data_IF_868768558177
#
_entry.id   IF_868768558177
#
_cell.length_a   1.000
_cell.length_b   1.000
_cell.length_c   1.000
_cell.angle_alpha   90.00
_cell.angle_beta   90.00
_cell.angle_gamma   90.00
#
_symmetry.space_group_name_H-M   'P 1'
#
loop_
_entity.id
_entity.type
_entity.pdbx_description
1 polymer ?
#
# COMPACT_ATOMS: atom_id res chain seq x y z
N UNK A 1 -20.90 3.07 -4.74
CA UNK A 1 -19.16 3.14 -4.48
C UNK A 1 -18.44 1.72 -3.61
N UNK A 2 -17.35 0.84 -3.63
CA UNK A 2 -16.89 -0.22 -2.59
C UNK A 2 -16.76 0.58 -1.41
N UNK A 3 -17.03 -0.42 -0.66
CA UNK A 3 -16.40 0.16 0.89
C UNK A 3 -14.72 0.28 1.59
N UNK A 4 -13.93 -0.66 0.53
CA UNK A 4 -13.12 -1.23 0.55
C UNK A 4 -12.41 -1.75 -0.47
N UNK A 5 -11.10 -1.35 -0.63
CA UNK A 5 -9.97 -2.19 -2.31
C UNK A 5 -10.10 -3.58 -2.67
N UNK A 6 -10.19 -4.22 -1.47
CA UNK A 6 -11.05 -5.83 -1.65
C UNK A 6 -12.15 -6.09 -2.53
N UNK A 7 -13.51 -4.82 -2.17
CA UNK A 7 -14.65 -5.09 -2.58
C UNK A 7 -14.43 -4.22 -3.65
N UNK A 8 -13.91 -3.34 -4.59
CA UNK A 8 -13.44 -2.89 -5.15
C UNK A 8 -12.99 -3.69 -6.70
N UNK A 9 -12.33 -4.56 -6.14
CA UNK A 9 -10.76 -5.54 -6.82
C UNK A 9 -11.92 -6.59 -7.45
N UNK A 10 -13.05 -7.40 -6.66
CA UNK A 10 -14.06 -8.29 -6.80
C UNK A 10 -14.99 -7.49 -7.65
N UNK A 11 -15.40 -6.35 -8.03
CA UNK A 11 -16.62 -5.56 -8.60
C UNK A 11 -16.16 -6.03 -9.86
N UNK A 12 -14.85 -4.94 -10.09
CA UNK A 12 -14.06 -5.16 -11.57
C UNK A 12 -14.03 -6.92 -12.12
N UNK A 13 -13.29 -7.48 -11.08
CA UNK A 13 -13.19 -9.42 -11.89
C UNK A 13 -14.48 -9.54 -12.49
N UNK A 14 -15.73 -9.36 -11.19
CA UNK A 14 -16.68 -9.68 -12.19
C UNK A 14 -17.52 -9.16 -13.26
N UNK A 15 -17.18 -8.06 -13.37
CA UNK A 15 -17.73 -7.53 -14.43
C UNK A 15 -16.67 -7.49 -15.61
N UNK A 16 -15.60 -7.87 -15.50
CA UNK A 16 -14.54 -8.16 -16.79
C UNK A 16 -13.37 -9.35 -16.26
N UNK A 17 -14.29 -10.34 -16.35
CA UNK A 17 -12.97 -11.16 -15.97
C UNK A 17 -12.24 -11.69 -16.46
N UNK A 18 -12.52 -11.76 -18.34
CA UNK A 18 -11.14 -11.78 -19.38
C UNK A 18 -10.43 -10.49 -19.80
N UNK A 19 -11.10 -9.28 -19.81
CA UNK A 19 -9.91 -8.43 -19.73
C UNK A 19 -8.52 -8.22 -19.12
N UNK A 20 -7.63 -7.61 -19.91
CA UNK A 20 -6.63 -7.85 -19.01
C UNK A 20 -6.83 -7.03 -17.77
N UNK A 21 -5.87 -7.62 -16.78
CA UNK A 21 -5.68 -7.18 -15.17
C UNK A 21 -3.77 -5.83 -15.65
N UNK A 22 -3.38 -7.11 -15.67
CA UNK A 22 -1.92 -6.39 -15.66
C UNK A 22 -1.07 -6.65 -16.68
N UNK A 23 -0.42 -5.94 -16.94
CA UNK A 23 0.66 -5.53 -18.35
C UNK A 23 1.71 -5.87 -18.25
N UNK A 24 2.87 -6.73 -19.13
CA UNK A 24 4.39 -6.49 -18.80
C UNK A 24 4.74 -5.96 -20.44
N UNK A 25 5.64 -5.92 -20.72
CA UNK A 25 6.52 -5.54 -21.82
C UNK A 25 6.21 -6.17 -22.65
N UNK A 26 6.25 -7.62 -22.55
CA UNK A 26 5.41 -8.54 -23.84
C UNK A 26 4.32 -8.91 -23.42
N UNK A 27 3.14 -7.92 -23.36
CA UNK A 27 1.59 -7.83 -23.22
C UNK A 27 1.15 -8.37 -22.36
N UNK A 28 -0.19 -9.36 -22.19
CA UNK A 28 -0.62 -9.26 -21.10
C UNK A 28 -0.36 -10.80 -20.05
N UNK A 29 -0.24 -10.42 -19.10
CA UNK A 29 0.46 -10.68 -18.33
C UNK A 29 -0.81 -11.98 -17.20
N UNK A 30 -1.21 -10.91 -16.93
CA UNK A 30 -3.16 -11.98 -16.31
C UNK A 30 -4.38 -11.00 -16.56
N UNK A 31 -5.11 -11.84 -16.84
CA UNK A 31 -6.83 -11.09 -17.09
C UNK A 31 -6.95 -11.14 -15.62
N UNK A 32 -8.35 -10.40 -15.41
CA UNK A 32 -8.85 -10.16 -13.58
C UNK A 32 -9.25 -11.49 -13.13
N UNK A 33 -9.51 -12.83 -14.00
CA UNK A 33 -9.84 -13.90 -13.28
C UNK A 33 -8.43 -14.46 -12.85
N UNK A 34 -7.34 -14.55 -13.91
CA UNK A 34 -6.30 -14.92 -13.36
C UNK A 34 -5.68 -14.17 -12.54
N UNK A 35 -5.89 -13.10 -12.67
CA UNK A 35 -5.12 -12.32 -11.12
C UNK A 35 -6.35 -12.44 -9.55
N UNK A 36 -7.46 -12.21 -9.81
CA UNK A 36 -8.30 -13.40 -8.57
C UNK A 36 -7.78 -14.65 -8.20
N UNK A 37 -7.79 -15.35 -9.27
CA UNK A 37 -7.19 -16.85 -8.55
C UNK A 37 -5.65 -16.81 -7.96
N UNK A 38 -4.90 -15.67 -9.12
CA UNK A 38 -3.91 -15.98 -8.27
C UNK A 38 -3.50 -15.48 -6.77
N UNK A 39 -4.51 -14.10 -7.08
CA UNK A 39 -4.65 -14.12 -5.21
C UNK A 39 -5.56 -14.45 -4.61
N UNK A 40 -6.45 -15.59 -4.80
CA UNK A 40 -7.14 -16.17 -3.45
C UNK A 40 -5.54 -17.33 -3.11
N UNK A 41 -4.79 -17.98 -4.45
CA UNK A 41 -4.10 -19.25 -4.31
C UNK A 41 -3.01 -18.74 -2.64
N UNK A 42 -2.86 -17.23 -3.23
CA UNK A 42 -1.73 -16.41 -2.74
C UNK A 42 -2.18 -16.21 -1.20
N UNK A 43 -3.11 -15.43 -1.16
CA UNK A 43 -3.86 -15.05 0.09
C UNK A 43 -3.23 -16.59 1.37
N UNK A 44 -4.63 -17.79 0.75
CA UNK A 44 -4.40 -18.73 1.59
C UNK A 44 -3.14 -19.05 1.67
N UNK A 45 -1.68 -19.33 1.20
CA UNK A 45 0.05 -19.05 1.30
C UNK A 45 -0.39 -18.44 2.78
N UNK A 46 -0.44 -17.00 2.66
CA UNK A 46 -0.03 -16.16 3.80
C UNK A 46 -0.79 -16.53 5.01
N UNK A 47 -1.84 -17.49 4.89
CA UNK A 47 -2.84 -17.59 6.02
C UNK A 47 -1.94 -18.67 6.65
N UNK A 48 -1.52 -19.86 5.59
CA UNK A 48 -0.49 -20.83 5.92
C UNK A 48 0.63 -20.34 6.93
N UNK A 49 1.02 -19.00 6.44
CA UNK A 49 2.61 -18.80 7.05
C UNK A 49 2.04 -18.11 8.21
N UNK A 50 0.90 -17.97 8.77
CA UNK A 50 0.52 -17.70 10.07
C UNK A 50 0.18 -15.64 9.87
N UNK A 51 0.22 -15.49 8.88
CA UNK A 51 -0.07 -14.19 8.75
C UNK A 51 -1.84 -13.76 8.96
N UNK A 52 -2.14 -12.75 9.99
CA UNK A 52 -3.18 -12.47 10.14
C UNK A 52 -3.26 -10.89 9.84
N UNK A 53 -4.74 -10.48 10.37
CA UNK A 53 -5.46 -9.38 10.27
C UNK A 53 -4.36 -8.55 11.28
N UNK A 54 -3.90 -6.93 10.31
CA UNK A 54 -3.32 -6.10 10.94
C UNK A 54 -2.05 -6.21 10.90
N UNK A 55 -1.08 -7.44 10.68
CA UNK A 55 0.00 -7.91 10.83
C UNK A 55 0.58 -7.21 9.37
N UNK A 56 1.90 -6.47 9.34
CA UNK A 56 2.69 -6.42 8.69
C UNK A 56 3.21 -7.43 7.55
N UNK A 57 2.95 -7.38 5.83
CA UNK A 57 3.99 -8.24 5.39
C UNK A 57 4.89 -7.55 3.79
N UNK A 58 5.78 -7.55 4.73
CA UNK A 58 7.22 -6.95 3.65
C UNK A 58 7.28 -7.16 2.55
N UNK A 59 7.14 -6.23 1.07
CA UNK A 59 7.55 -6.33 0.12
C UNK A 59 8.50 -6.22 -0.77
N UNK A 60 9.66 -6.84 -1.00
CA UNK A 60 10.97 -6.60 -1.55
C UNK A 60 10.99 -7.00 -2.94
N UNK A 61 10.22 -6.59 -4.30
CA UNK A 61 10.10 -7.25 -5.04
C UNK A 61 10.35 -5.66 -6.41
N UNK A 62 10.97 -6.57 -8.03
CA UNK A 62 10.63 -5.51 -9.00
C UNK A 62 9.30 -5.27 -8.99
N UNK A 63 9.56 -4.64 -10.31
CA UNK A 63 7.84 -4.16 -10.80
C UNK A 63 7.90 -5.63 -12.06
N UNK A 64 7.06 -6.40 -11.23
CA UNK A 64 6.77 -7.92 -12.08
C UNK A 64 5.09 -7.69 -11.32
N UNK A 65 4.67 -8.97 -12.07
CA UNK A 65 3.33 -8.95 -11.66
C UNK A 65 2.92 -9.32 -10.37
N UNK A 66 3.92 -10.46 -10.21
CA UNK A 66 4.10 -10.82 -8.35
C UNK A 66 3.48 -10.04 -7.36
N UNK A 67 4.14 -8.75 -7.54
CA UNK A 67 4.05 -8.05 -6.29
C UNK A 67 2.50 -7.16 -6.30
N UNK A 68 1.60 -7.26 -7.49
CA UNK A 68 0.59 -6.79 -7.45
C UNK A 68 -0.70 -7.86 -6.80
N UNK A 69 -0.14 -9.21 -6.99
CA UNK A 69 -0.83 -10.54 -6.53
C UNK A 69 -0.38 -10.44 -5.07
N UNK A 70 0.86 -10.42 -4.42
CA UNK A 70 0.85 -10.40 -3.01
C UNK A 70 0.36 -9.25 -2.10
N UNK A 71 0.45 -8.45 -3.26
CA UNK A 71 -0.08 -7.16 -2.45
C UNK A 71 -1.46 -6.98 -2.03
N UNK A 72 -2.24 -7.84 -2.93
CA UNK A 72 -3.97 -7.64 -3.11
C UNK A 72 -4.22 -8.66 -2.14
N UNK A 73 -3.36 -9.92 -2.16
CA UNK A 73 -3.03 -11.02 -1.33
C UNK A 73 -3.62 -10.80 0.13
N UNK A 74 -2.34 -9.81 0.57
CA UNK A 74 -2.32 -9.37 2.21
C UNK A 74 -3.88 -8.55 2.28
N UNK A 75 -3.88 -7.92 1.27
CA UNK A 75 -5.17 -7.09 1.76
C UNK A 75 -6.34 -7.86 1.60
N UNK A 76 -6.48 -9.11 1.23
CA UNK A 76 -7.56 -9.86 1.19
C UNK A 76 -7.54 -10.94 2.85
N UNK A 77 -6.44 -11.01 2.81
CA UNK A 77 -6.03 -11.64 4.28
C UNK A 77 -6.37 -10.05 5.99
N UNK A 78 -6.38 -9.32 5.07
CA UNK A 78 -6.84 -8.04 6.43
C UNK A 78 -5.66 -7.79 6.59
N UNK A 79 -4.43 -8.24 6.27
CA UNK A 79 -2.38 -7.87 6.30
C UNK A 79 -2.07 -6.60 5.99
N UNK A 80 -1.44 -5.80 6.84
CA UNK A 80 -0.95 -4.33 6.08
C UNK A 80 0.50 -4.76 5.38
N UNK A 81 0.06 -4.64 3.64
CA UNK A 81 1.50 -4.82 3.03
C UNK A 81 2.33 -3.46 3.18
N UNK A 82 3.40 -3.65 2.60
CA UNK A 82 4.40 -2.59 2.59
C UNK A 82 5.59 -3.08 1.86
N UNK A 83 6.07 -1.61 1.11
CA UNK A 83 7.40 -2.15 0.24
C UNK A 83 8.79 -1.49 0.57
N UNK A 84 9.23 -2.40 1.08
CA UNK A 84 11.30 -1.88 0.93
C UNK A 84 11.53 -1.76 -0.43
N UNK A 85 12.18 -0.50 -0.48
CA UNK A 85 12.89 -0.32 -1.28
C UNK A 85 13.83 -0.81 -2.13
N UNK A 86 14.10 -1.72 -3.50
CA UNK A 86 15.21 -2.37 -3.65
C UNK A 86 16.98 -2.23 -4.02
N UNK A 87 16.97 -1.30 -3.58
CA UNK A 87 18.17 -0.16 -3.15
C UNK A 87 19.03 0.25 -1.73
N UNK A 88 17.80 -0.68 -0.49
CA UNK A 88 17.95 -0.28 0.75
C UNK A 88 19.35 -1.12 1.27
N UNK A 89 20.38 -0.60 2.17
CA UNK A 89 21.21 -1.47 2.43
C UNK A 89 20.51 -2.27 3.18
N UNK A 90 21.31 -3.21 4.05
CA UNK A 90 20.76 -4.27 5.21
C UNK A 90 20.51 -3.69 6.99
N UNK A 91 21.31 -2.97 7.06
CA UNK A 91 20.66 -2.10 8.31
C UNK A 91 19.64 -1.31 8.02
N UNK A 92 19.18 -0.70 6.97
CA UNK A 92 18.01 0.41 6.98
C UNK A 92 16.98 -0.55 6.41
N UNK A 93 17.25 -1.68 6.14
CA UNK A 93 16.05 -3.36 5.64
C UNK A 93 15.86 -3.83 7.55
N UNK A 94 16.59 -3.81 8.30
CA UNK A 94 16.83 -4.46 9.39
C UNK A 94 15.85 -2.97 10.27
N UNK A 95 16.17 -1.96 10.22
CA UNK A 95 16.12 -0.90 10.99
C UNK A 95 14.38 -1.03 10.70
N UNK A 96 13.39 -1.03 9.46
CA UNK A 96 12.43 -1.18 9.14
C UNK A 96 11.44 -2.77 10.05
N UNK A 97 12.08 -3.25 9.25
CA UNK A 97 11.53 -5.25 9.85
C UNK A 97 11.42 -5.33 11.17
N UNK A 98 12.34 -4.60 12.25
CA UNK A 98 12.38 -4.56 13.15
C UNK A 98 11.35 -3.68 13.83
N UNK A 99 10.92 -2.56 13.44
CA UNK A 99 9.98 -1.43 13.79
C UNK A 99 8.56 -1.69 13.08
N UNK A 100 8.34 -2.38 11.94
CA UNK A 100 6.92 -3.13 11.84
C UNK A 100 7.09 -4.18 12.00
N UNK A 101 7.73 -4.79 12.61
CA UNK A 101 7.34 -6.60 13.49
C UNK A 101 7.10 -7.95 12.48
N UNK A 102 7.28 -7.15 10.91
CA UNK A 102 7.14 -7.77 10.29
C UNK A 102 7.30 -9.42 9.93
N UNK A 103 6.87 -10.04 9.73
CA UNK A 103 7.16 -11.92 9.93
C UNK A 103 7.41 -12.62 8.69
N UNK A 104 6.74 -12.34 7.89
CA UNK A 104 6.77 -12.68 6.70
C UNK A 104 7.11 -11.36 5.49
N UNK A 105 8.19 -11.90 4.94
CA UNK A 105 8.61 -11.19 3.69
C UNK A 105 8.54 -11.74 2.29
N UNK A 106 7.99 -11.35 1.10
CA UNK A 106 7.77 -11.36 -0.12
C UNK A 106 8.69 -10.76 -1.31
N UNK A 107 9.68 -11.95 -1.62
CA UNK A 107 10.70 -11.41 -2.27
C UNK A 107 11.13 -11.77 -3.38
N UNK A 108 12.35 -11.64 -4.25
CA UNK A 108 13.37 -12.41 -5.27
C UNK A 108 14.30 -13.43 -4.52
N UNK A 109 15.16 -13.83 -5.94
CA UNK A 109 16.13 -15.09 -5.08
C UNK A 109 16.97 -13.96 -4.89
N UNK A 110 17.13 -12.58 -5.94
CA UNK A 110 18.44 -11.43 -5.94
C UNK A 110 18.61 -10.96 -4.36
N UNK A 111 17.26 -10.99 -3.70
CA UNK A 111 17.84 -9.88 -2.69
C UNK A 111 17.52 -10.93 -1.36
N UNK A 112 17.56 -11.88 -1.26
CA UNK A 112 17.79 -12.61 -0.55
C UNK A 112 19.31 -12.89 0.36
N UNK A 113 20.59 -12.23 -0.24
CA UNK A 113 21.77 -12.38 0.51
C UNK A 113 21.48 -10.85 1.38
N UNK A 114 20.63 -10.23 1.26
CA UNK A 114 20.53 -8.41 1.56
C UNK A 114 19.44 -8.80 2.85
N UNK A 115 18.27 -9.58 2.38
CA UNK A 115 17.56 -9.83 3.47
C UNK A 115 18.25 -10.67 4.24
N UNK A 116 18.85 -11.75 4.12
CA UNK A 116 19.00 -12.61 5.58
C UNK A 116 20.55 -11.88 6.21
N UNK A 117 21.16 -11.14 5.86
CA UNK A 117 21.95 -9.83 6.68
C UNK A 117 20.89 -9.21 7.22
N UNK A 118 19.45 -8.62 6.86
CA UNK A 118 18.89 -7.33 7.61
C UNK A 118 17.98 -8.23 8.25
N UNK A 119 17.62 -9.86 8.24
CA UNK A 119 16.68 -10.71 9.12
C UNK A 119 16.77 -10.82 10.75
N UNK A 120 18.55 -11.20 10.81
CA UNK A 120 18.86 -11.24 12.57
C UNK A 120 18.25 -10.05 13.30
N UNK A 121 17.70 -10.56 14.71
CA UNK A 121 16.99 -10.39 15.59
C UNK A 121 16.20 -9.61 14.87
N UNK A 122 14.97 -9.34 14.29
CA UNK A 122 13.94 -9.43 13.83
C UNK A 122 12.63 -10.21 14.12
N UNK A 123 11.53 -10.26 14.03
CA UNK A 123 10.00 -11.34 13.62
C UNK A 123 10.39 -12.02 12.74
N UNK A 124 11.41 -11.77 11.25
CA UNK A 124 10.63 -12.48 10.02
C UNK A 124 11.02 -14.00 10.60
N UNK A 125 10.42 -14.86 10.12
CA UNK A 125 10.56 -16.51 10.36
C UNK A 125 10.09 -16.86 8.70
N UNK A 126 9.59 -16.52 7.96
CA UNK A 126 9.55 -16.87 6.84
C UNK A 126 10.06 -15.82 5.31
N UNK A 127 10.87 -16.17 4.50
CA UNK A 127 11.09 -15.37 3.05
C UNK A 127 9.82 -15.81 2.11
N UNK A 128 9.45 -15.97 1.50
CA UNK A 128 8.84 -15.85 0.13
C UNK A 128 9.74 -15.70 -1.20
N UNK A 129 10.15 -16.44 -2.12
CA UNK A 129 10.90 -15.89 -2.93
C UNK A 129 9.68 -16.40 -4.60
N UNK A 130 9.35 -15.29 -5.20
CA UNK A 130 8.50 -15.53 -6.17
C UNK A 130 8.94 -16.10 -7.33
N UNK A 131 10.29 -16.45 -7.41
CA UNK A 131 11.16 -16.67 -8.87
C UNK A 131 11.53 -17.74 -8.08
N UNK A 132 11.60 -18.30 -7.22
CA UNK A 132 11.89 -19.57 -6.53
C UNK A 132 11.54 -20.97 -7.22
N UNK A 133 11.92 -22.38 -6.89
CA UNK A 133 11.95 -23.45 -7.98
C UNK A 133 11.44 -24.23 -6.52
N UNK A 134 10.53 -25.38 -6.60
CA UNK A 134 10.04 -26.48 -5.87
C UNK A 134 11.46 -27.42 -4.89
N UNK A 135 11.43 -27.21 -4.24
CA UNK A 135 12.74 -28.27 -3.71
C UNK A 135 13.95 -27.32 -3.19
N UNK A 136 13.93 -26.15 -3.51
CA UNK A 136 15.03 -25.28 -3.24
C UNK A 136 14.68 -24.73 -1.71
N UNK A 137 14.03 -25.57 -0.85
CA UNK A 137 13.72 -24.98 0.74
C UNK A 137 15.30 -24.58 1.62
N UNK A 138 15.57 -23.79 1.40
CA UNK A 138 16.51 -23.25 2.43
C UNK A 138 16.50 -22.77 3.76
N UNK A 139 17.10 -23.19 4.78
CA UNK A 139 16.05 -22.61 6.65
C UNK A 139 15.27 -21.76 5.92
N UNK A 140 14.22 -21.24 6.30
CA UNK A 140 13.44 -20.08 6.42
C UNK A 140 13.52 -19.36 5.12
N UNK A 141 13.90 -20.00 4.16
CA UNK A 141 13.23 -19.23 2.61
C UNK A 141 12.08 -20.62 1.92
N UNK A 142 11.33 -19.71 1.42
CA UNK A 142 9.95 -20.81 0.38
C UNK A 142 10.16 -20.17 -0.42
N UNK A 143 10.16 -21.32 -1.79
CA UNK A 143 9.68 -20.64 -2.92
C UNK A 143 7.87 -20.13 -3.06
N UNK A 144 7.21 -19.40 -3.72
CA UNK A 144 5.83 -19.13 -3.47
C UNK A 144 5.13 -20.15 -4.37
N UNK A 145 5.60 -21.00 -4.86
CA UNK A 145 4.41 -22.30 -5.49
C UNK A 145 4.66 -23.15 -3.86
N UNK A 146 5.69 -23.29 -3.39
CA UNK A 146 5.73 -24.38 -2.26
C UNK A 146 4.70 -23.57 -0.83
N UNK A 147 4.31 -22.54 -0.65
CA UNK A 147 3.84 -21.75 -0.16
C UNK A 147 2.55 -21.80 0.13
N UNK A 148 2.35 -22.00 -1.85
CA UNK A 148 0.87 -22.20 -2.43
C UNK A 148 0.45 -23.45 -2.23
N UNK A 149 1.14 -24.78 -2.68
CA UNK A 149 0.74 -26.27 -2.33
C UNK A 149 0.70 -26.62 -0.63
N UNK A 150 1.25 -25.52 0.17
CA UNK A 150 0.86 -25.99 1.45
C UNK A 150 -0.27 -25.69 2.09
N UNK A 151 -1.25 -24.57 1.01
CA UNK A 151 -2.23 -24.27 1.64
C UNK A 151 -3.28 -25.62 1.15
N UNK A 152 -4.48 -25.73 1.97
CA UNK A 152 -5.47 -26.31 1.71
C UNK A 152 -6.36 -26.85 0.36
N UNK A 153 -6.60 -25.21 0.42
CA UNK A 153 -7.35 -25.21 -0.62
C UNK A 153 -7.59 -22.81 -0.91
N UNK A 154 -7.53 -22.96 -2.14
CA UNK A 154 -7.37 -21.30 -1.99
C UNK A 154 -8.35 -20.96 -1.08
N UNK A 155 -8.45 -18.99 -0.61
CA UNK A 155 -9.15 -18.40 -0.44
C UNK A 155 -10.39 -17.90 -0.75
N UNK A 156 -11.86 -18.18 0.04
CA UNK A 156 -12.68 -18.01 -0.75
C UNK A 156 -12.69 -16.27 -0.46
N UNK A 157 -12.66 -15.32 -1.70
CA UNK A 157 -12.21 -13.66 -1.60
C UNK A 157 -13.68 -13.43 -1.26
N UNK A 158 -14.79 -14.06 -1.62
CA UNK A 158 -16.03 -13.39 -1.15
C UNK A 158 -16.54 -13.42 0.46
N UNK A 159 -16.17 -14.47 1.08
CA UNK A 159 -16.15 -15.04 2.40
C UNK A 159 -15.33 -13.63 2.75
N UNK A 160 -13.63 -13.69 2.78
CA UNK A 160 -13.15 -12.50 3.13
C UNK A 160 -13.16 -11.40 3.02
N UNK A 161 -13.81 -10.86 2.42
CA UNK A 161 -15.05 -9.22 2.39
C UNK A 161 -15.29 -9.60 3.97
N UNK A 162 -16.14 -9.96 4.10
CA UNK A 162 -16.75 -9.91 5.26
C UNK A 162 -15.67 -9.50 6.50
N UNK A 163 -14.30 -9.39 6.52
CA UNK A 163 -13.42 -9.15 7.47
C UNK A 163 -12.60 -8.06 7.46
N UNK A 164 -12.87 -7.53 6.38
CA UNK A 164 -12.31 -6.22 5.84
C UNK A 164 -12.90 -5.64 6.28
N UNK A 165 -12.53 -4.29 6.63
CA UNK A 165 -13.19 -3.33 7.23
C UNK A 165 -12.61 -1.70 6.24
N UNK A 166 -13.11 -0.35 6.31
CA UNK A 166 -12.95 0.43 5.03
C UNK A 166 -11.82 1.36 6.64
N UNK A 167 -11.85 1.16 7.91
CA UNK A 167 -10.42 1.64 8.43
C UNK A 167 -9.03 0.97 8.45
N UNK A 168 -9.29 -0.30 7.82
CA UNK A 168 -7.66 -0.90 8.18
C UNK A 168 -6.96 -0.39 7.09
N UNK A 169 -5.97 -0.86 7.83
CA UNK A 169 -4.53 -0.27 7.24
C UNK A 169 -4.50 -0.43 5.67
N UNK A 170 -4.24 -0.55 4.48
CA UNK A 170 -3.68 -0.75 3.62
C UNK A 170 -2.16 -1.03 3.02
N UNK A 171 -1.44 0.33 4.02
CA UNK A 171 0.24 0.47 3.48
C UNK A 171 0.47 1.05 4.12
N UNK A 172 2.24 1.08 4.60
CA UNK A 172 2.64 1.85 5.47
C UNK A 172 3.97 2.47 4.67
N UNK A 173 3.97 3.81 4.62
CA UNK A 173 5.00 4.30 4.01
C UNK A 173 5.84 4.96 4.84
N UNK A 174 6.86 4.86 4.94
CA UNK A 174 8.22 4.94 5.65
C UNK A 174 8.79 6.29 5.11
N UNK A 175 8.72 7.40 5.98
CA UNK A 175 9.53 8.61 5.33
C UNK A 175 10.57 9.01 6.25
N UNK A 176 11.76 9.35 5.89
CA UNK A 176 13.05 9.93 6.81
C UNK A 176 12.18 11.04 7.84
N UNK A 177 12.27 10.64 8.83
CA UNK A 177 11.89 11.29 10.11
C UNK A 177 12.80 12.55 10.40
N UNK A 178 12.38 13.48 10.83
CA UNK A 178 13.44 14.39 10.92
C UNK A 178 14.39 13.98 12.35
N UNK A 179 13.99 13.03 13.50
CA UNK A 179 14.30 12.25 14.58
C UNK A 179 15.68 11.17 13.82
N UNK A 180 16.31 11.02 12.78
CA UNK A 180 16.84 9.86 12.11
C UNK A 180 16.19 8.64 12.13
N UNK A 181 14.98 8.40 12.93
CA UNK A 181 14.12 6.86 12.90
C UNK A 181 12.83 6.95 11.49
N UNK A 182 12.89 6.16 10.76
CA UNK A 182 11.68 6.49 9.69
C UNK A 182 10.51 5.97 10.66
N UNK A 183 9.70 6.75 10.12
CA UNK A 183 8.11 6.91 10.30
C UNK A 183 7.45 6.58 9.44
N UNK A 184 6.37 5.21 9.93
CA UNK A 184 5.41 4.96 9.29
C UNK A 184 4.21 5.52 8.62
N UNK A 185 3.71 6.00 7.54
CA UNK A 185 2.74 6.41 7.70
C UNK A 185 1.40 5.61 7.32
N UNK A 186 0.36 5.03 7.86
CA UNK A 186 -0.81 4.41 7.87
C UNK A 186 -1.69 5.20 6.46
N UNK A 187 -1.92 4.47 5.70
CA UNK A 187 -3.03 4.54 4.75
C UNK A 187 -4.00 3.54 5.11
N UNK A 188 -5.01 3.99 4.99
CA UNK A 188 -6.65 2.90 5.38
C UNK A 188 -7.01 2.87 3.29
N UNK A 189 -7.95 1.61 3.73
CA UNK A 189 -8.80 1.63 2.41
C UNK A 189 -9.74 2.72 2.36
N UNK A 190 -10.14 3.38 3.03
CA UNK A 190 -10.82 4.40 3.11
C UNK A 190 -10.43 5.68 2.57
N UNK A 191 -9.21 6.22 3.36
CA UNK A 191 -8.39 7.32 2.69
C UNK A 191 -7.73 6.82 0.84
N UNK A 192 -7.53 5.89 0.64
CA UNK A 192 -7.30 5.25 -0.81
C UNK A 192 -8.48 5.52 -1.77
N UNK A 193 -9.48 4.95 -1.45
CA UNK A 193 -11.23 5.39 -1.95
C UNK A 193 -11.44 6.74 -2.12
N UNK A 194 -11.12 7.67 -1.21
CA UNK A 194 -11.09 9.04 -1.41
C UNK A 194 -10.58 9.62 -2.01
N UNK A 195 -9.41 9.14 -2.18
CA UNK A 195 -8.02 9.61 -3.06
C UNK A 195 -8.74 9.47 -4.31
N UNK A 196 -8.76 8.13 -4.75
CA UNK A 196 -9.15 7.83 -6.00
C UNK A 196 -10.31 8.15 -6.87
N UNK A 197 -11.64 8.60 -5.66
CA UNK A 197 -12.55 9.22 -5.87
C UNK A 197 -12.48 10.46 -6.74
N UNK A 198 -12.01 10.95 -5.47
CA UNK A 198 -11.06 12.61 -6.20
C UNK A 198 -10.27 12.34 -7.56
N UNK A 199 -9.40 11.72 -7.35
CA UNK A 199 -8.71 11.71 -8.81
C UNK A 199 -9.44 11.16 -9.93
N UNK A 200 -10.59 10.70 -9.99
CA UNK A 200 -11.16 10.42 -11.06
C UNK A 200 -12.56 11.33 -11.38
N UNK A 201 -12.62 12.25 -10.47
CA UNK A 201 -13.22 13.70 -10.63
C UNK A 201 -12.09 14.44 -11.41
N UNK A 202 -11.15 14.27 -11.18
CA UNK A 202 -10.25 15.25 -11.80
C UNK A 202 -9.65 14.81 -13.12
N UNK A 203 -9.53 13.18 -13.40
CA UNK A 203 -8.74 12.45 -14.50
C UNK A 203 -9.75 11.81 -15.23
N UNK A 204 -10.32 11.70 -16.55
CA UNK A 204 -10.87 11.40 -16.83
C UNK A 204 -10.41 10.00 -17.56
N UNK A 205 -10.48 9.01 -16.30
CA UNK A 205 -9.85 7.43 -16.92
C UNK A 205 -11.37 6.98 -17.20
N UNK A 206 -11.13 6.17 -18.55
CA UNK A 206 -12.13 5.62 -19.57
C UNK A 206 -11.87 4.20 -19.34
N UNK A 207 -12.86 3.25 -18.96
CA UNK A 207 -12.50 1.79 -19.45
C UNK A 207 -11.60 1.10 -20.84
N UNK A 208 -11.31 2.27 -21.57
CA UNK A 208 -10.66 1.96 -22.61
C UNK A 208 -9.22 2.03 -22.56
N UNK A 209 -8.48 2.89 -21.44
CA UNK A 209 -7.13 3.36 -21.52
C UNK A 209 -6.46 2.58 -21.33
N UNK A 210 -6.50 1.35 -21.26
CA UNK A 210 -6.17 -0.07 -21.20
C UNK A 210 -5.51 -0.24 -22.61
N UNK A 211 -4.16 0.46 -22.69
CA UNK A 211 -3.46 0.10 -24.21
C UNK A 211 -3.44 -1.66 -25.02
N UNK A 212 -4.38 -1.39 -25.89
CA UNK A 212 -4.17 -2.30 -27.40
C UNK A 212 -2.60 -1.82 -28.36
N UNK A 213 -2.07 -2.88 -28.09
CA UNK A 213 -0.35 -2.55 -28.59
C UNK A 213 -0.29 -1.80 -29.73
N UNK A 214 -0.95 -1.34 -30.33
CA UNK A 214 -0.59 -0.24 -31.77
C UNK A 214 -1.28 1.07 -30.91
N UNK A 215 -0.11 1.83 -30.54
CA UNK A 215 -0.07 3.59 -30.89
C UNK A 215 -1.15 4.31 -30.17
N UNK A 216 -1.69 3.36 -28.64
CA UNK A 216 -2.30 4.08 -27.56
C UNK A 216 -1.47 4.76 -26.57
N UNK A 217 -1.12 6.08 -26.73
CA UNK A 217 -1.10 6.52 -25.61
C UNK A 217 -1.60 6.21 -24.33
N UNK A 218 -1.18 6.64 -23.01
CA UNK A 218 -1.77 6.28 -21.48
C UNK A 218 -2.91 7.38 -21.32
N UNK A 219 -3.99 7.65 -22.02
CA UNK A 219 -4.88 8.62 -22.02
C UNK A 219 -5.93 9.05 -21.07
N UNK A 220 -4.71 9.71 -20.12
CA UNK A 220 -5.25 10.21 -19.10
C UNK A 220 -5.43 11.90 -19.63
N UNK A 221 -6.85 11.42 -20.17
CA UNK A 221 -7.51 13.28 -20.41
C UNK A 221 -7.47 14.26 -18.88
N UNK A 222 -6.14 15.03 -18.40
CA UNK A 222 -6.74 16.08 -17.54
C UNK A 222 -7.71 17.30 -18.25
N UNK A 223 -8.63 17.55 -17.76
CA UNK A 223 -9.91 18.20 -18.15
C UNK A 223 -8.99 19.92 -18.12
N UNK A 224 -9.48 20.70 -19.05
CA UNK A 224 -8.94 22.46 -19.26
C UNK A 224 -8.70 22.89 -17.87
N UNK A 225 -9.76 23.20 -17.39
CA UNK A 225 -10.15 23.70 -15.84
C UNK A 225 -9.30 23.27 -14.18
N UNK A 226 -8.49 22.07 -14.38
CA UNK A 226 -7.74 21.83 -13.45
C UNK A 226 -6.08 21.28 -13.84
N UNK A 227 -5.78 21.95 -15.52
CA UNK A 227 -4.22 22.47 -15.96
C UNK A 227 -3.50 23.36 -15.25
N UNK A 228 -2.30 23.73 -14.48
CA UNK A 228 -2.01 24.53 -13.64
C UNK A 228 -1.60 25.89 -14.76
N UNK A 229 -2.32 26.94 -14.58
CA UNK A 229 -2.47 28.61 -15.03
C UNK A 229 -4.03 28.13 -15.95
N UNK A 230 -5.16 28.02 -15.36
CA UNK A 230 -6.27 27.70 -15.67
C UNK A 230 -6.73 29.05 -14.25
N UNK A 231 -6.49 29.42 -13.72
CA UNK A 231 -7.16 30.82 -12.95
C UNK A 231 -7.90 31.55 -13.84
N UNK A 232 -8.57 32.59 -12.85
CA UNK A 232 -9.85 32.85 -13.70
C UNK A 232 -8.61 34.16 -13.74
N UNK A 233 -8.65 35.05 -14.87
CA UNK A 233 -7.90 35.95 -16.05
C UNK A 233 -8.79 37.28 -14.54
N UNK A 234 -7.98 37.16 -14.05
CA UNK A 234 -8.60 38.94 -12.80
C UNK A 234 -8.29 39.97 -13.66
N UNK A 235 -9.33 40.34 -14.54
CA UNK A 235 -9.06 41.93 -15.33
C UNK A 235 -8.78 42.68 -14.05
N UNK A 236 -7.26 43.13 -14.52
CA UNK A 236 -7.11 44.25 -13.63
C UNK A 236 -7.68 45.62 -14.54
N UNK A 237 -8.69 45.89 -13.88
CA UNK A 237 -9.03 47.48 -13.99
C UNK A 237 -7.83 48.55 -13.62
N UNK A 238 -6.89 48.85 -14.53
CA UNK A 238 -6.23 49.86 -14.35
C UNK A 238 -6.81 51.63 -13.57
N UNK A 239 -6.81 51.41 -12.89
CA UNK A 239 -7.28 52.59 -12.25
C UNK A 239 -5.85 53.79 -11.45
N UNK A 240 -5.07 54.42 -11.91
CA UNK A 240 -3.99 54.84 -11.49
C UNK A 240 -4.11 55.51 -10.72
N UNK A 241 -3.60 55.68 -8.88
CA UNK A 241 -3.00 56.88 -8.62
C UNK A 241 -1.62 56.79 -7.91
N UNK A 242 -0.44 57.55 -8.00
CA UNK A 242 0.34 56.94 -7.48
C UNK A 242 0.64 57.69 -5.51
N UNK A 243 1.44 56.97 -4.98
CA UNK A 243 2.10 57.11 -3.85
C UNK A 243 3.73 56.29 -3.64
N UNK A 244 4.62 57.39 -3.54
CA UNK A 244 5.89 56.89 -3.03
C UNK A 244 6.31 56.77 -1.80
N UNK A 245 7.09 55.74 -0.96
CA UNK A 245 7.57 55.48 -0.09
C UNK A 245 7.39 54.44 0.73
N UNK A 246 8.08 53.25 1.67
CA UNK A 246 9.35 53.34 1.94
C UNK A 246 10.14 52.26 2.67
N UNK A 247 11.32 52.01 2.74
CA UNK A 247 12.10 51.13 3.01
C UNK A 247 11.61 50.39 4.91
N UNK A 248 11.62 49.40 4.99
CA UNK A 248 11.30 49.17 6.27
C UNK A 248 11.50 47.42 6.47
N UNK A 249 12.79 47.04 7.30
CA UNK A 249 13.37 45.71 8.09
C UNK A 249 12.12 46.11 9.00
N UNK A 250 12.06 43.86 9.05
CA UNK A 250 10.80 43.85 10.03
C UNK A 250 10.91 41.91 10.27
N UNK A 251 12.05 41.84 11.28
CA UNK A 251 11.92 40.47 11.74
C UNK A 251 10.84 40.11 12.63
N UNK A 252 9.87 38.88 12.41
CA UNK A 252 9.12 38.92 13.56
C UNK A 252 8.56 37.14 13.41
N UNK A 253 7.98 36.70 14.87
CA UNK A 253 8.52 35.06 14.96
C UNK A 253 7.02 34.57 14.66
N UNK A 254 7.78 32.96 14.37
CA UNK A 254 6.50 32.00 13.71
C UNK A 254 5.72 31.80 15.08
N UNK A 255 4.02 31.08 15.23
CA UNK A 255 3.38 30.73 16.27
C UNK A 255 3.31 29.39 15.77
N UNK A 256 3.64 28.57 17.19
CA UNK A 256 3.65 27.74 17.54
C UNK A 256 2.07 26.95 17.90
N UNK A 257 1.48 25.83 17.26
CA UNK A 257 0.56 24.64 16.98
C UNK A 257 0.78 23.90 18.15
N UNK A 258 0.38 23.56 18.92
CA UNK A 258 -0.74 22.96 20.00
C UNK A 258 -0.51 21.68 19.79
N UNK A 259 0.26 20.82 20.36
CA UNK A 259 0.38 19.31 20.47
C UNK A 259 -0.41 19.00 21.71
N UNK A 260 -1.47 18.12 21.98
CA UNK A 260 -2.15 17.37 22.60
C UNK A 260 -1.31 17.11 24.17
N UNK A 261 -1.82 17.37 25.22
CA UNK A 261 -0.81 17.38 26.27
C UNK A 261 -1.09 16.45 27.38
N UNK A 262 0.32 15.46 28.08
CA UNK A 262 0.02 14.77 28.15
C UNK A 262 -0.83 13.82 29.44
N UNK A 263 -1.72 14.90 29.82
CA UNK A 263 -2.94 14.25 30.74
C UNK A 263 -4.05 13.69 29.42
N UNK A 264 -4.24 14.56 28.45
CA UNK A 264 -4.98 13.73 27.40
C UNK A 264 -4.79 12.19 27.03
N UNK A 265 -3.45 12.09 26.23
CA UNK A 265 -3.04 10.58 26.63
C UNK A 265 -2.99 9.45 27.26
N UNK A 266 -3.10 10.17 28.76
CA UNK A 266 -3.59 9.44 30.18
C UNK A 266 -4.55 9.08 30.54
N UNK A 267 -5.66 10.07 29.94
CA UNK A 267 -7.13 9.47 29.74
C UNK A 267 -7.76 8.51 28.91
N UNK A 268 -6.86 8.13 27.24
CA UNK A 268 -7.41 7.50 26.34
C UNK A 268 -6.57 5.83 27.36
N UNK A 269 -6.05 5.83 27.94
CA UNK A 269 -5.26 4.79 27.91
C UNK A 269 -5.96 3.97 29.33
N UNK A 270 -7.01 4.87 30.30
CA UNK A 270 -7.21 4.36 31.04
C UNK A 270 -8.97 4.11 30.82
N UNK A 271 -9.24 4.36 29.48
CA UNK A 271 -10.59 4.22 29.02
C UNK A 271 -10.49 2.41 28.15
N UNK A 272 -9.60 2.27 27.58
CA UNK A 272 -9.36 1.18 27.23
C UNK A 272 -8.93 -0.12 28.60
N UNK A 273 -8.04 0.26 29.14
CA UNK A 273 -8.28 -0.67 30.63
C UNK A 273 -9.02 -1.22 31.07
N UNK A 274 -10.79 0.04 31.13
CA UNK A 274 -11.90 -0.48 32.17
C UNK A 274 -12.61 -1.22 30.79
N UNK A 275 -12.36 -1.60 29.63
CA UNK A 275 -13.27 -1.82 28.45
C UNK A 275 -12.73 -3.54 28.37
N UNK A 276 -11.51 -3.92 29.01
CA UNK A 276 -10.85 -5.42 29.17
C UNK A 276 -11.60 -6.05 30.27
N UNK A 277 -12.23 -5.56 31.32
CA UNK A 277 -12.81 -6.44 32.47
C UNK A 277 -13.92 -6.63 32.55
N UNK A 278 -15.01 -6.39 31.61
CA UNK A 278 -16.26 -6.55 31.29
C UNK A 278 -16.86 -8.23 30.74
N UNK A 279 -15.85 -8.79 30.32
CA UNK A 279 -15.93 -10.06 29.62
C UNK A 279 -15.70 -11.38 30.10
N UNK A 280 -15.44 -11.16 31.74
CA UNK A 280 -15.29 -12.37 32.70
C UNK A 280 -16.29 -12.29 33.64
N UNK A 281 -17.12 -12.48 33.52
CA UNK A 281 -18.33 -12.91 34.58
C UNK A 281 -20.03 -13.35 33.34
#
# INVERSE_FOLDING_TARGET
>A
MPTNLCEAFQRTVAARPREPALLTLEGTALTWRQYADRVASVAAALRGLDVRRDEPVALMLTNRPEFHVADCAALHVGAVPYSLYNSLPADQIHELLRSTAARVVVTERRFLPVLRAACADTAVHSLVSVDGSEGTAEDGVLSLAEAEALAPAPLDLAAALRDVRPDDVITLIHTSGTTGRPKAVEITHRAMLSQLSGTQRVLEVTGEDGGDGEGAGCGVRVPQSVRPGAGPQVQSRQSGDGAQHDQGSGDGPRPEEGGATRAQRERRARQHERRGQDVND
#
